data_IF_378728935370
#
_entry.id   IF_378728935370
#
_cell.length_a   1.000
_cell.length_b   1.000
_cell.length_c   1.000
_cell.angle_alpha   90.00
_cell.angle_beta   90.00
_cell.angle_gamma   90.00
#
_symmetry.space_group_name_H-M   'P 1'
#
loop_
_entity.id
_entity.type
_entity.pdbx_description
1 polymer ?
#
# COMPACT_ATOMS: atom_id res chain seq x y z
N UNK A 1 30.97 -8.27 -72.49
CA UNK A 1 30.36 -7.06 -72.44
C UNK A 1 29.79 -7.87 -71.24
N UNK A 2 29.32 -6.77 -69.99
CA UNK A 2 28.50 -7.13 -68.90
C UNK A 2 27.50 -7.66 -68.76
N UNK A 3 26.78 -8.53 -68.73
CA UNK A 3 25.12 -9.03 -68.85
C UNK A 3 24.70 -7.79 -68.22
N UNK A 4 23.47 -6.95 -68.51
CA UNK A 4 22.58 -6.34 -67.91
C UNK A 4 21.36 -7.06 -67.03
N UNK A 5 21.28 -7.77 -67.60
CA UNK A 5 20.03 -8.46 -66.40
C UNK A 5 20.87 -9.26 -65.01
N UNK A 6 22.10 -9.51 -64.90
CA UNK A 6 22.58 -9.65 -62.95
C UNK A 6 22.28 -8.09 -62.26
N UNK A 7 22.80 -6.75 -63.27
CA UNK A 7 22.77 -5.60 -62.40
C UNK A 7 21.18 -5.67 -61.40
N UNK A 8 19.90 -5.94 -62.75
CA UNK A 8 18.58 -5.65 -62.56
C UNK A 8 18.29 -6.77 -61.21
N UNK A 9 18.95 -7.89 -61.25
CA UNK A 9 18.51 -9.09 -60.32
C UNK A 9 19.05 -8.58 -58.99
N UNK A 10 19.80 -7.84 -59.28
CA UNK A 10 20.89 -7.03 -58.13
C UNK A 10 20.07 -5.79 -57.19
N UNK A 11 19.12 -5.09 -57.82
CA UNK A 11 18.27 -4.14 -57.44
C UNK A 11 17.28 -4.58 -56.74
N UNK A 12 17.30 -5.82 -57.40
CA UNK A 12 15.67 -6.46 -56.49
C UNK A 12 15.71 -6.74 -55.43
N UNK A 13 16.67 -7.06 -55.31
CA UNK A 13 16.99 -8.54 -53.74
C UNK A 13 17.55 -7.56 -52.73
N UNK A 14 17.95 -6.13 -52.71
CA UNK A 14 18.04 -4.80 -52.14
C UNK A 14 17.25 -4.12 -51.60
N UNK A 15 15.88 -4.13 -52.87
CA UNK A 15 14.98 -3.23 -52.23
C UNK A 15 13.58 -3.90 -51.48
N UNK A 16 14.29 -5.31 -51.44
CA UNK A 16 13.09 -6.04 -49.57
C UNK A 16 13.24 -6.11 -49.16
N UNK A 17 14.55 -5.55 -48.38
CA UNK A 17 14.99 -5.36 -47.23
C UNK A 17 14.88 -4.42 -46.53
N UNK A 18 14.12 -3.82 -46.71
CA UNK A 18 13.90 -2.29 -46.15
C UNK A 18 12.56 -2.33 -45.63
N UNK A 19 11.56 -3.18 -45.44
CA UNK A 19 10.12 -3.15 -44.79
C UNK A 19 10.34 -3.72 -43.62
N UNK A 20 10.98 -2.84 -42.29
CA UNK A 20 11.15 -2.95 -41.20
C UNK A 20 9.80 -2.27 -40.63
N UNK A 21 8.71 -3.34 -40.30
CA UNK A 21 7.62 -2.49 -39.63
C UNK A 21 7.69 -1.93 -38.64
N UNK A 22 7.49 -0.90 -38.11
CA UNK A 22 7.89 -0.37 -36.67
C UNK A 22 7.21 -1.31 -35.86
N UNK A 23 7.56 -1.74 -34.94
CA UNK A 23 7.23 -1.76 -33.76
C UNK A 23 7.03 -1.06 -32.97
N UNK A 24 5.37 -0.55 -32.66
CA UNK A 24 5.20 0.33 -32.06
C UNK A 24 4.97 -0.34 -30.62
N UNK A 25 6.33 -0.03 -30.15
CA UNK A 25 7.09 -0.49 -28.94
C UNK A 25 5.32 0.48 -28.38
N UNK A 26 3.87 -0.44 -27.70
CA UNK A 26 3.20 0.29 -27.01
C UNK A 26 3.81 1.03 -25.78
N UNK A 27 4.27 2.18 -25.62
CA UNK A 27 4.40 2.25 -24.13
C UNK A 27 2.93 2.32 -23.14
N UNK A 28 3.67 0.88 -22.23
CA UNK A 28 2.50 0.79 -21.43
C UNK A 28 2.71 2.43 -20.51
N UNK A 29 1.79 2.99 -20.56
CA UNK A 29 1.21 4.19 -19.94
C UNK A 29 0.77 3.74 -18.73
N UNK A 30 1.75 3.68 -17.62
CA UNK A 30 1.43 3.51 -16.25
C UNK A 30 0.68 4.31 -15.62
N UNK A 31 -0.72 4.72 -15.46
CA UNK A 31 -1.85 5.09 -14.94
C UNK A 31 -1.63 5.32 -13.84
N UNK A 32 -1.06 6.21 -12.84
CA UNK A 32 -0.88 6.25 -11.34
C UNK A 32 -2.12 6.22 -11.19
N UNK A 33 -2.77 6.00 -10.18
CA UNK A 33 -4.00 6.45 -9.48
C UNK A 33 -3.40 7.10 -8.19
N UNK A 34 -4.24 8.18 -8.48
CA UNK A 34 -4.42 9.42 -7.27
C UNK A 34 -6.04 9.48 -7.12
N UNK A 35 -6.11 9.95 -5.45
CA UNK A 35 -7.29 10.10 -4.46
C UNK A 35 -7.94 11.60 -5.21
N UNK A 36 -8.95 11.97 -5.19
CA UNK A 36 -9.94 13.28 -5.71
C UNK A 36 -8.14 14.51 -4.67
N UNK A 37 -8.46 14.23 -3.49
CA UNK A 37 -8.18 15.09 -2.27
C UNK A 37 -6.23 15.64 -2.64
N UNK A 38 -5.64 14.13 -3.12
CA UNK A 38 -4.50 14.41 -3.69
C UNK A 38 -4.25 15.13 -4.84
N UNK A 39 -5.19 15.66 -5.58
CA UNK A 39 -5.45 16.53 -6.73
C UNK A 39 -5.34 17.79 -6.23
N UNK A 40 -5.72 17.93 -5.44
CA UNK A 40 -6.06 19.71 -5.22
C UNK A 40 -5.00 19.91 -3.72
N UNK A 41 -4.47 18.91 -2.81
CA UNK A 41 -3.92 19.20 -1.63
C UNK A 41 -3.22 18.36 -1.56
N UNK A 42 -1.84 17.66 -2.31
CA UNK A 42 -0.91 16.69 -1.90
C UNK A 42 -0.26 16.71 -0.46
N UNK A 43 0.12 17.90 -0.23
CA UNK A 43 0.55 18.32 0.91
C UNK A 43 0.18 18.21 2.18
N UNK A 44 -0.70 18.32 2.18
CA UNK A 44 -1.69 17.77 3.08
C UNK A 44 -1.86 16.21 3.68
N UNK A 45 -1.96 15.77 2.97
CA UNK A 45 -2.21 13.46 2.88
C UNK A 45 -0.87 13.51 2.87
N UNK A 46 -0.82 12.36 3.78
CA UNK A 46 0.07 11.69 4.28
C UNK A 46 0.40 10.63 3.62
N UNK A 47 1.66 10.17 3.36
CA UNK A 47 2.51 9.88 2.17
C UNK A 47 2.03 8.60 2.29
N UNK A 48 1.99 7.42 1.06
CA UNK A 48 1.85 5.67 2.06
C UNK A 48 2.67 5.16 2.71
N UNK A 49 3.80 5.44 3.08
CA UNK A 49 4.78 4.97 4.19
C UNK A 49 3.73 5.48 5.50
N UNK A 50 3.77 6.78 5.49
CA UNK A 50 3.19 6.98 6.96
C UNK A 50 1.81 6.46 6.94
N UNK A 51 0.76 6.48 5.96
CA UNK A 51 -0.13 5.64 6.52
C UNK A 51 0.21 4.05 6.66
N UNK A 52 0.97 2.93 6.47
CA UNK A 52 1.37 2.10 6.68
C UNK A 52 1.88 2.40 7.63
N UNK A 53 2.75 3.10 8.12
CA UNK A 53 2.92 2.88 9.53
C UNK A 53 2.24 3.17 10.68
N UNK A 54 1.50 3.78 10.07
CA UNK A 54 -0.15 4.59 11.44
C UNK A 54 -0.84 3.58 11.49
N UNK A 55 -1.12 2.32 10.26
CA UNK A 55 -1.48 1.21 10.79
C UNK A 55 -1.09 0.44 11.30
N UNK A 56 0.05 0.16 10.71
CA UNK A 56 0.99 -0.60 12.22
C UNK A 56 1.07 -0.15 13.42
N UNK A 57 1.54 0.73 13.52
CA UNK A 57 1.31 1.34 14.79
C UNK A 57 -0.29 1.17 15.65
N UNK A 58 -1.14 0.89 15.41
CA UNK A 58 -3.16 0.83 15.78
C UNK A 58 -2.64 -0.07 15.63
N UNK A 59 -1.98 -1.16 14.96
CA UNK A 59 -2.37 -2.90 15.09
C UNK A 59 -1.61 -3.38 16.50
N UNK A 60 -0.23 -2.43 16.88
CA UNK A 60 1.00 -2.73 17.24
C UNK A 60 0.50 -2.57 18.89
N UNK A 61 -0.39 -1.35 18.86
CA UNK A 61 -1.29 -0.75 19.74
C UNK A 61 -2.28 -1.36 20.37
N UNK A 62 -3.11 -1.96 19.80
CA UNK A 62 -4.93 -2.66 20.11
C UNK A 62 -3.74 -4.26 20.54
N UNK A 63 -3.19 -4.71 20.05
CA UNK A 63 -2.52 -6.54 20.70
C UNK A 63 -1.89 -5.64 21.54
N UNK A 64 -0.93 -5.21 22.34
CA UNK A 64 -0.56 -4.38 23.49
C UNK A 64 -1.87 -4.51 24.55
N UNK A 65 -2.63 -3.51 24.13
CA UNK A 65 -3.82 -3.21 25.09
C UNK A 65 -4.53 -4.22 25.18
N UNK A 66 -4.44 -5.36 24.06
CA UNK A 66 -5.63 -7.06 24.67
C UNK A 66 -4.69 -7.67 25.63
N UNK A 67 -3.09 -7.81 25.38
CA UNK A 67 -2.38 -8.48 26.39
C UNK A 67 -2.77 -8.30 27.76
N UNK A 68 -2.46 -6.72 28.08
CA UNK A 68 -2.70 -6.49 29.66
C UNK A 68 -3.93 -6.92 30.15
N UNK A 69 -5.51 -6.42 29.01
CA UNK A 69 -6.51 -6.80 29.18
C UNK A 69 -6.25 -8.15 29.94
N UNK A 70 -5.80 -9.15 29.30
CA UNK A 70 -5.54 -10.56 29.36
C UNK A 70 -4.71 -10.85 30.81
N UNK A 71 -3.86 -10.08 30.98
CA UNK A 71 -3.54 -10.35 32.47
C UNK A 71 -3.70 -9.65 33.65
N UNK A 72 -4.96 -8.59 33.37
CA UNK A 72 -5.46 -8.23 34.95
C UNK A 72 -6.09 -8.78 35.67
N UNK A 73 -6.76 -8.69 37.03
CA UNK A 73 -7.05 -9.48 37.85
C UNK A 73 -8.69 -8.64 37.99
N UNK A 74 -9.17 -8.80 37.21
CA UNK A 74 -10.86 -8.88 37.10
C UNK A 74 -11.74 -9.72 36.56
N UNK A 75 -12.80 -9.47 36.93
CA UNK A 75 -14.04 -10.41 36.83
C UNK A 75 -13.93 -10.82 35.17
N UNK A 76 -14.37 -12.29 34.74
CA UNK A 76 -14.59 -12.70 33.63
C UNK A 76 -15.07 -11.60 32.48
N UNK A 77 -16.08 -11.54 33.16
CA UNK A 77 -17.60 -10.74 32.41
C UNK A 77 -17.07 -9.33 32.13
N UNK A 78 -16.54 -8.57 32.88
CA UNK A 78 -15.71 -7.42 32.79
C UNK A 78 -14.20 -7.69 31.56
N UNK A 79 -13.77 -8.25 31.55
CA UNK A 79 -12.76 -8.85 30.81
C UNK A 79 -13.50 -8.60 29.16
N UNK A 80 -14.46 -9.80 29.54
CA UNK A 80 -14.81 -10.05 28.15
C UNK A 80 -15.58 -8.85 27.37
N UNK A 81 -16.37 -7.83 28.47
CA UNK A 81 -16.76 -6.35 27.55
C UNK A 81 -16.02 -6.01 27.45
N UNK A 82 -14.48 -5.22 27.98
CA UNK A 82 -13.52 -4.32 27.59
C UNK A 82 -12.82 -5.04 26.66
N UNK A 83 -12.45 -5.94 25.77
CA UNK A 83 -12.20 -6.57 24.74
C UNK A 83 -12.99 -6.43 23.71
N UNK A 84 -14.46 -6.54 24.07
CA UNK A 84 -15.52 -5.66 22.96
C UNK A 84 -15.31 -4.51 23.03
N UNK A 85 -15.00 -3.15 23.67
CA UNK A 85 -14.92 -2.23 23.77
C UNK A 85 -13.51 -2.21 22.43
N UNK A 86 -12.58 -2.85 22.93
CA UNK A 86 -11.40 -2.54 22.72
C UNK A 86 -11.18 -2.36 20.70
N UNK A 87 -12.21 -3.61 20.24
CA UNK A 87 -12.52 -4.04 19.22
C UNK A 87 -13.69 -3.22 18.18
N UNK A 88 -15.07 -2.58 18.97
CA UNK A 88 -15.74 -1.79 18.71
C UNK A 88 -15.77 -0.09 18.96
N UNK A 89 -15.35 0.33 20.10
CA UNK A 89 -15.27 1.58 20.71
C UNK A 89 -13.70 1.81 21.40
N UNK A 90 -12.78 1.79 20.63
CA UNK A 90 -11.53 1.63 21.09
C UNK A 90 -10.96 2.71 22.11
N UNK A 91 -11.74 4.13 22.31
CA UNK A 91 -11.76 4.87 23.37
C UNK A 91 -13.00 4.98 23.84
N UNK A 92 -13.31 3.97 24.83
CA UNK A 92 -14.80 3.81 25.31
C UNK A 92 -14.53 4.39 26.58
N UNK A 93 -14.87 5.05 27.26
CA UNK A 93 -14.38 5.78 28.36
C UNK A 93 -14.29 4.81 29.57
N UNK A 94 -15.47 3.59 29.56
CA UNK A 94 -14.92 2.34 30.06
C UNK A 94 -13.39 2.13 30.20
N UNK A 95 -13.38 2.25 28.81
CA UNK A 95 -11.63 1.20 28.34
C UNK A 95 -10.64 2.04 28.28
N UNK A 96 -10.93 3.27 28.09
CA UNK A 96 -9.83 4.55 28.54
C UNK A 96 -9.68 4.60 30.35
N UNK A 97 -10.61 4.84 31.13
CA UNK A 97 -10.42 4.70 32.37
C UNK A 97 -9.51 3.60 32.97
N UNK A 98 -10.00 2.22 32.63
CA UNK A 98 -9.19 1.32 33.20
C UNK A 98 -8.29 0.84 32.88
N UNK A 99 -7.67 1.85 31.79
CA UNK A 99 -6.74 1.06 31.54
C UNK A 99 -5.49 2.39 31.88
N UNK A 100 -6.17 3.47 32.13
CA UNK A 100 -5.40 4.56 33.01
C UNK A 100 -5.12 4.46 34.75
N UNK A 101 -5.89 3.45 35.25
CA UNK A 101 -5.81 3.46 36.55
C UNK A 101 -4.87 1.82 36.62
N UNK A 102 -4.18 1.25 35.48
CA UNK A 102 -2.96 0.91 35.86
C UNK A 102 -1.80 1.78 36.11
N UNK A 103 -1.05 0.97 36.88
CA UNK A 103 -0.14 1.48 37.29
C UNK A 103 1.08 0.07 37.15
N UNK A 104 1.98 0.94 35.71
CA UNK A 104 3.64 0.27 35.67
C UNK A 104 4.23 0.70 36.59
N UNK A 105 5.18 -0.05 37.08
CA UNK A 105 6.18 0.44 38.14
C UNK A 105 7.27 0.78 37.00
N UNK A 106 7.28 1.91 36.92
CA UNK A 106 8.47 2.55 36.53
C UNK A 106 10.04 2.41 36.56
N UNK A 107 10.53 2.01 35.76
CA UNK A 107 12.11 1.58 35.91
C UNK A 107 13.22 2.86 36.23
#
# INVERSE_FOLDING_TARGET
>A
MKNPLFMIAACVLVGTCGLSAQEIKEKKSEVTKYTVMERFEPKAILTVEERTKLKQDRIAKTERRREILDTLDISERKRQRLLEDLITEPFSNRLNRTMAEIKFEDE
#
